data_IF_310365436195
#
_entry.id   IF_310365436195
#
_cell.length_a   1.000
_cell.length_b   1.000
_cell.length_c   1.000
_cell.angle_alpha   90.00
_cell.angle_beta   90.00
_cell.angle_gamma   90.00
#
_symmetry.space_group_name_H-M   'P 1'
#
loop_
_entity.id
_entity.type
_entity.pdbx_description
1 polymer ?
#
# COMPACT_ATOMS: atom_id res chain seq x y z
N UNK A 1 -35.52 -10.30 0.74
CA UNK A 1 -34.30 -9.68 1.05
C UNK A 1 -32.91 -10.38 0.66
N UNK A 2 -33.48 -11.51 0.48
CA UNK A 2 -32.20 -11.95 0.07
C UNK A 2 -31.26 -12.24 -1.30
N UNK A 3 -32.09 -11.44 -1.97
CA UNK A 3 -31.69 -11.64 -3.63
C UNK A 3 -30.48 -10.73 -3.72
N UNK A 4 -30.10 -9.84 -2.42
CA UNK A 4 -29.16 -9.17 -2.82
C UNK A 4 -27.82 -8.83 -2.41
N UNK A 5 -27.65 -10.55 -2.50
CA UNK A 5 -26.06 -10.70 -2.16
C UNK A 5 -25.50 -12.08 -3.00
N UNK A 6 -27.15 -12.96 -3.41
CA UNK A 6 -26.47 -13.66 -4.43
C UNK A 6 -25.97 -13.73 -5.92
N UNK A 7 -26.08 -12.06 -6.26
CA UNK A 7 -25.06 -12.15 -7.50
C UNK A 7 -23.87 -12.48 -7.22
N UNK A 8 -23.24 -12.54 -6.00
CA UNK A 8 -21.42 -12.40 -6.20
C UNK A 8 -21.35 -14.06 -6.20
N UNK A 9 -22.32 -15.15 -6.46
CA UNK A 9 -22.04 -16.06 -6.38
C UNK A 9 -22.89 -16.70 -7.88
N UNK A 10 -23.56 -15.88 -8.84
CA UNK A 10 -24.07 -16.36 -10.07
C UNK A 10 -23.39 -15.48 -10.69
N UNK A 11 -23.26 -14.32 -10.49
CA UNK A 11 -22.55 -13.14 -11.96
C UNK A 11 -21.18 -14.06 -12.43
N UNK A 12 -20.65 -13.54 -13.56
CA UNK A 12 -19.58 -14.41 -14.37
C UNK A 12 -18.72 -13.50 -13.65
N UNK A 13 -17.25 -14.53 -12.99
CA UNK A 13 -16.33 -14.59 -12.29
C UNK A 13 -15.66 -13.10 -13.00
N UNK A 14 -15.49 -12.94 -14.13
CA UNK A 14 -15.14 -12.21 -14.89
C UNK A 14 -15.37 -10.10 -14.66
N UNK A 15 -16.49 -10.33 -14.84
CA UNK A 15 -17.62 -9.26 -14.53
C UNK A 15 -17.28 -8.99 -13.14
N UNK A 16 -17.60 -9.83 -12.27
CA UNK A 16 -17.25 -9.31 -10.84
C UNK A 16 -16.10 -8.61 -10.24
N UNK A 17 -14.67 -9.79 -11.14
CA UNK A 17 -13.49 -9.07 -10.77
C UNK A 17 -13.27 -7.53 -11.25
N UNK A 18 -13.49 -7.22 -12.45
CA UNK A 18 -14.20 -5.72 -12.64
C UNK A 18 -14.77 -4.90 -12.34
N UNK A 19 -15.84 -5.12 -12.05
CA UNK A 19 -16.63 -4.40 -10.68
C UNK A 19 -15.74 -4.07 -9.43
N UNK A 20 -15.10 -4.63 -8.79
CA UNK A 20 -14.53 -4.40 -7.52
C UNK A 20 -12.98 -4.30 -7.73
N UNK A 21 -12.26 -5.05 -8.74
CA UNK A 21 -10.71 -4.44 -8.85
C UNK A 21 -10.27 -3.29 -9.39
N UNK A 22 -11.66 -2.69 -10.42
CA UNK A 22 -11.05 -1.26 -11.30
C UNK A 22 -10.80 -0.38 -9.95
N UNK A 23 -12.42 0.23 -9.46
CA UNK A 23 -11.85 1.19 -8.82
C UNK A 23 -11.46 0.75 -7.05
N UNK A 24 -10.67 0.33 -6.88
CA UNK A 24 -9.83 -0.37 -6.47
C UNK A 24 -8.42 -0.40 -6.19
N UNK A 25 -8.46 -0.11 -7.89
CA UNK A 25 -6.95 0.26 -8.92
C UNK A 25 -7.17 1.96 -8.80
N UNK A 26 -7.96 2.24 -9.44
CA UNK A 26 -8.02 3.71 -9.41
C UNK A 26 -8.07 4.38 -8.54
N UNK A 27 -8.20 3.84 -7.00
CA UNK A 27 -7.99 4.24 -5.47
C UNK A 27 -6.37 4.62 -5.10
N UNK A 28 -5.94 3.29 -5.09
CA UNK A 28 -4.69 3.18 -4.82
C UNK A 28 -3.74 3.81 -5.84
N UNK A 29 -4.20 3.78 -7.54
CA UNK A 29 -3.17 4.78 -8.13
C UNK A 29 -3.42 6.03 -7.82
N UNK A 30 -4.29 6.79 -7.84
CA UNK A 30 -4.70 8.08 -7.40
C UNK A 30 -3.83 8.39 -6.14
N UNK A 31 -3.88 7.25 -4.86
CA UNK A 31 -3.47 7.92 -3.91
C UNK A 31 -1.92 8.09 -3.89
N UNK A 32 -1.34 7.04 -4.80
CA UNK A 32 0.38 6.82 -5.45
C UNK A 32 0.67 8.28 -5.72
N UNK A 33 -0.28 8.60 -6.70
CA UNK A 33 0.56 10.10 -7.52
C UNK A 33 0.44 10.65 -6.95
N UNK A 34 -1.34 11.35 -6.41
CA UNK A 34 -1.27 12.51 -5.52
C UNK A 34 0.02 12.93 -4.67
N UNK A 35 0.40 11.92 -3.75
CA UNK A 35 1.66 11.81 -3.11
C UNK A 35 3.27 12.51 -3.57
N UNK A 36 2.85 11.80 -5.06
CA UNK A 36 4.27 12.43 -6.07
C UNK A 36 3.84 13.91 -6.33
N UNK A 37 2.69 14.47 -6.73
CA UNK A 37 1.98 15.73 -6.70
C UNK A 37 1.96 16.51 -5.56
N UNK A 38 2.00 16.51 -4.83
CA UNK A 38 2.28 16.89 -3.57
C UNK A 38 3.63 17.04 -3.43
N UNK A 39 4.51 16.52 -3.35
CA UNK A 39 6.26 16.75 -3.32
C UNK A 39 6.41 17.58 -4.57
N UNK A 40 6.10 17.13 -5.59
CA UNK A 40 6.22 17.78 -6.89
C UNK A 40 6.37 20.05 -6.39
N UNK A 41 4.76 19.92 -5.70
CA UNK A 41 4.40 21.22 -5.50
C UNK A 41 5.69 21.93 -4.08
N UNK A 42 5.76 21.51 -2.89
CA UNK A 42 6.91 21.61 -2.44
C UNK A 42 7.90 22.10 -2.85
N UNK A 43 9.00 20.74 -3.73
CA UNK A 43 10.34 20.96 -4.27
C UNK A 43 9.91 21.90 -5.27
N UNK A 44 8.88 22.35 -5.71
CA UNK A 44 8.85 24.07 -6.56
C UNK A 44 8.90 25.58 -5.88
N UNK A 45 8.40 24.89 -4.62
CA UNK A 45 8.03 26.55 -3.71
C UNK A 45 9.75 26.73 -3.48
N UNK A 46 10.23 27.83 -4.12
CA UNK A 46 11.30 28.45 -3.83
C UNK A 46 11.45 29.09 -2.90
N UNK A 47 10.45 29.44 -2.10
CA UNK A 47 11.00 29.93 -0.53
C UNK A 47 11.34 28.96 0.65
N UNK A 48 10.67 27.73 0.15
CA UNK A 48 10.74 26.37 1.39
C UNK A 48 12.45 25.64 0.73
N UNK A 49 12.59 26.01 -0.49
CA UNK A 49 13.86 25.25 -0.63
C UNK A 49 14.12 23.63 -0.73
N UNK A 50 14.64 23.23 -0.34
CA UNK A 50 15.25 21.49 -0.37
C UNK A 50 15.24 21.35 1.01
N UNK A 51 15.14 22.41 2.10
CA UNK A 51 14.46 22.01 3.39
C UNK A 51 13.35 21.09 3.48
N UNK A 52 11.86 21.95 2.65
CA UNK A 52 10.63 21.42 2.52
C UNK A 52 10.77 20.06 1.97
N UNK A 53 11.29 19.81 1.09
CA UNK A 53 11.11 18.38 0.73
C UNK A 53 11.96 17.48 1.33
N UNK A 54 13.18 17.78 2.46
CA UNK A 54 13.77 17.10 3.47
C UNK A 54 12.90 16.71 4.78
N UNK A 55 11.99 17.61 4.66
CA UNK A 55 11.27 17.67 6.01
C UNK A 55 9.85 16.86 5.07
N UNK A 56 9.51 16.80 4.23
CA UNK A 56 8.69 15.81 3.77
C UNK A 56 8.88 14.28 3.75
N UNK A 57 9.92 14.11 3.21
CA UNK A 57 10.95 12.94 3.40
C UNK A 57 10.92 12.37 4.87
N UNK A 58 11.18 13.19 6.00
CA UNK A 58 11.11 12.52 7.57
C UNK A 58 10.22 12.04 8.05
N UNK A 59 9.00 12.61 7.57
CA UNK A 59 7.55 12.87 8.10
C UNK A 59 7.11 12.03 7.05
N UNK A 60 7.13 11.41 5.79
CA UNK A 60 6.91 10.26 5.51
C UNK A 60 6.58 8.59 6.08
N UNK A 61 7.54 8.53 6.45
CA UNK A 61 7.36 6.68 7.63
C UNK A 61 6.23 7.12 8.08
N UNK A 62 5.98 8.07 9.44
CA UNK A 62 5.39 8.25 10.30
C UNK A 62 3.85 7.96 9.56
N UNK A 63 3.78 8.70 8.76
CA UNK A 63 2.30 8.65 7.66
C UNK A 63 2.21 7.41 7.10
N UNK A 64 3.44 6.56 6.76
CA UNK A 64 3.27 5.46 6.79
C UNK A 64 2.91 3.91 7.57
N UNK A 65 2.97 4.14 8.76
CA UNK A 65 2.85 3.63 9.92
C UNK A 65 1.09 3.61 10.43
N UNK A 66 0.87 5.02 10.07
CA UNK A 66 -0.83 5.48 10.62
C UNK A 66 -1.59 4.34 9.55
N UNK A 67 -0.97 4.54 8.30
CA UNK A 67 -1.22 3.77 6.94
C UNK A 67 -1.56 1.87 7.84
N UNK A 68 -0.37 1.70 8.00
CA UNK A 68 -0.23 0.18 8.00
C UNK A 68 -1.25 0.11 9.33
N UNK A 69 -1.52 0.69 10.63
CA UNK A 69 -2.46 0.64 11.51
C UNK A 69 -3.70 0.48 10.60
N UNK A 70 -4.08 1.41 9.76
CA UNK A 70 -5.46 1.71 9.42
C UNK A 70 -5.82 0.23 8.13
N UNK A 71 -4.88 0.13 7.63
CA UNK A 71 -4.99 -1.36 6.44
C UNK A 71 -5.35 -2.60 7.14
N UNK A 72 -4.54 -2.66 8.38
CA UNK A 72 -4.73 -4.34 9.17
C UNK A 72 -6.34 -3.98 9.58
N UNK A 73 -6.72 -3.04 10.05
CA UNK A 73 -7.98 -2.99 10.60
C UNK A 73 -8.89 -2.94 9.36
N UNK A 74 -8.49 -2.51 8.20
CA UNK A 74 -9.56 -2.22 7.28
C UNK A 74 -9.82 -4.05 6.08
N UNK A 75 -8.81 -3.87 5.96
CA UNK A 75 -8.50 -5.48 5.26
C UNK A 75 -9.06 -6.23 6.27
N UNK A 76 -8.14 -6.68 7.32
CA UNK A 76 -8.89 -7.66 7.78
C UNK A 76 -10.81 -7.61 8.23
N UNK A 77 -11.02 -6.53 8.44
CA UNK A 77 -12.70 -6.28 8.81
C UNK A 77 -13.05 -7.09 7.32
N UNK A 78 -12.78 -6.59 5.79
CA UNK A 78 -13.09 -6.37 4.84
C UNK A 78 -13.14 -8.16 4.36
N UNK A 79 -12.04 -8.85 5.27
CA UNK A 79 -11.99 -10.13 4.53
C UNK A 79 -12.92 -11.32 5.68
N UNK A 80 -13.00 -10.83 6.87
CA UNK A 80 -13.79 -11.28 7.63
C UNK A 80 -15.35 -11.00 7.70
N UNK A 81 -15.47 -9.77 7.32
CA UNK A 81 -16.87 -9.35 6.68
C UNK A 81 -17.72 -10.51 5.53
N UNK A 82 -17.01 -10.42 4.23
CA UNK A 82 -16.70 -11.15 3.35
C UNK A 82 -17.31 -12.73 3.71
N UNK A 83 -16.22 -13.02 4.05
CA UNK A 83 -16.22 -14.84 4.93
C UNK A 83 -17.71 -14.77 5.40
N UNK A 84 -18.39 -14.25 6.40
CA UNK A 84 -19.34 -14.07 7.13
C UNK A 84 -20.60 -13.98 6.76
N UNK A 85 -20.24 -12.57 5.31
CA UNK A 85 -21.55 -12.58 4.61
C UNK A 85 -21.74 -14.09 3.94
N UNK A 86 -21.00 -14.70 3.18
CA UNK A 86 -21.04 -16.00 2.37
C UNK A 86 -21.00 -16.93 3.48
N UNK A 87 -21.17 -17.39 4.71
CA UNK A 87 -21.22 -17.83 5.89
C UNK A 87 -23.14 -18.02 6.13
N UNK A 88 -23.95 -16.63 5.32
CA UNK A 88 -25.28 -16.31 6.22
C UNK A 88 -25.32 -15.44 7.51
N UNK A 89 -23.81 -15.03 7.56
CA UNK A 89 -23.36 -14.44 9.31
C UNK A 89 -23.76 -13.29 9.18
N UNK A 90 -24.77 -12.89 8.82
CA UNK A 90 -24.89 -11.45 8.94
C UNK A 90 -24.86 -10.75 10.32
N UNK A 91 -25.17 -11.09 11.15
CA UNK A 91 -24.95 -10.51 12.62
C UNK A 91 -23.45 -10.41 13.01
N UNK A 92 -22.56 -11.44 12.58
CA UNK A 92 -21.23 -11.47 12.85
C UNK A 92 -20.67 -10.66 12.16
N UNK A 93 -20.97 -10.43 10.44
CA UNK A 93 -20.92 -9.17 9.63
C UNK A 93 -20.71 -7.40 10.13
N UNK A 94 -22.00 -7.80 10.92
CA UNK A 94 -22.44 -6.35 11.20
C UNK A 94 -21.72 -5.76 12.41
N UNK A 95 -21.27 -6.61 13.17
CA UNK A 95 -20.84 -6.30 15.09
C UNK A 95 -19.33 -6.30 14.24
N UNK A 96 -18.55 -7.07 13.24
CA UNK A 96 -17.04 -6.70 12.63
C UNK A 96 -16.68 -5.19 11.87
N UNK A 97 -18.18 -4.67 11.69
CA UNK A 97 -18.14 -3.35 10.74
C UNK A 97 -17.80 -2.26 12.40
N UNK A 98 -18.92 -2.75 13.01
CA UNK A 98 -18.57 -1.68 14.07
C UNK A 98 -17.56 -1.64 14.87
N UNK A 99 -17.06 -2.95 15.52
CA UNK A 99 -15.83 -2.72 16.12
C UNK A 99 -14.40 -2.62 15.08
N UNK A 100 -14.76 -2.66 14.01
CA UNK A 100 -13.46 -1.66 12.34
C UNK A 100 -13.61 -0.28 13.02
N UNK A 101 -14.86 0.38 13.42
CA UNK A 101 -15.01 1.61 13.38
C UNK A 101 -14.30 2.19 14.61
N UNK A 102 -14.59 1.19 15.83
CA UNK A 102 -13.87 2.14 17.20
C UNK A 102 -12.61 1.81 17.22
N UNK A 103 -12.21 0.83 16.13
CA UNK A 103 -11.11 0.64 16.30
C UNK A 103 -10.02 1.64 15.62
N UNK A 104 -10.22 2.06 14.57
CA UNK A 104 -10.01 2.98 13.40
C UNK A 104 -10.42 4.41 14.32
N UNK A 105 -11.01 4.93 14.30
CA UNK A 105 -11.37 6.25 15.16
C UNK A 105 -10.51 5.92 16.21
N UNK A 106 -10.33 5.18 17.15
CA UNK A 106 -9.37 5.05 18.68
C UNK A 106 -8.20 4.61 18.87
N UNK A 107 -7.80 3.94 17.70
CA UNK A 107 -6.44 4.29 17.00
C UNK A 107 -5.81 5.53 16.59
N UNK A 108 -6.59 6.00 15.53
CA UNK A 108 -6.62 7.22 14.89
C UNK A 108 -6.29 8.06 15.95
N UNK A 109 -6.75 8.48 16.84
CA UNK A 109 -7.09 9.28 18.49
C UNK A 109 -5.44 8.74 19.06
N UNK A 110 -5.25 7.84 19.69
CA UNK A 110 -4.23 7.54 20.30
C UNK A 110 -2.79 7.56 19.46
N UNK A 111 -2.58 7.54 18.03
CA UNK A 111 -1.39 7.91 17.57
C UNK A 111 -1.17 9.48 17.48
N UNK A 112 -1.93 10.07 17.19
CA UNK A 112 -1.97 11.59 17.36
C UNK A 112 -1.55 12.10 18.50
N UNK A 113 -2.26 11.46 19.61
CA UNK A 113 -1.52 11.93 20.93
C UNK A 113 -0.26 11.50 21.32
N UNK A 114 0.44 10.29 20.80
CA UNK A 114 1.28 9.75 20.67
C UNK A 114 2.68 10.38 20.23
N UNK A 115 2.08 10.86 18.85
CA UNK A 115 2.82 11.55 18.07
C UNK A 115 2.80 13.46 17.96
N UNK A 116 1.88 14.03 18.90
CA UNK A 116 1.82 15.00 19.56
C UNK A 116 2.86 15.27 20.68
N UNK A 117 2.89 14.19 21.71
CA UNK A 117 3.63 14.34 22.63
C UNK A 117 4.86 13.62 22.50
N UNK A 118 5.07 13.14 21.76
CA UNK A 118 6.96 12.52 21.24
C UNK A 118 7.51 13.31 20.15
N UNK A 119 6.55 13.91 19.28
CA UNK A 119 7.30 14.17 17.89
C UNK A 119 8.58 15.04 18.00
N UNK A 120 9.29 15.30 19.08
CA UNK A 120 10.51 15.89 18.26
C UNK A 120 11.58 14.71 18.70
N UNK A 121 11.14 14.17 19.69
CA UNK A 121 11.99 12.30 19.84
C UNK A 121 11.59 11.32 18.76
N UNK A 122 10.73 12.00 17.83
CA UNK A 122 10.14 11.01 16.67
C UNK A 122 10.46 11.79 15.49
N UNK A 123 10.98 12.70 15.30
CA UNK A 123 11.79 13.24 14.35
C UNK A 123 13.26 13.12 14.04
N UNK A 124 13.27 13.52 15.18
CA UNK A 124 14.69 13.26 15.59
C UNK A 124 15.50 11.80 15.00
N UNK A 125 14.93 10.84 16.11
CA UNK A 125 15.20 8.89 15.24
C UNK A 125 14.76 9.04 13.66
N UNK A 126 14.22 9.67 12.80
CA UNK A 126 14.18 9.89 11.41
C UNK A 126 15.12 10.63 10.69
N UNK A 127 15.71 11.39 11.58
CA UNK A 127 16.79 12.19 10.25
C UNK A 127 16.24 13.64 10.27
N UNK A 128 15.66 14.05 11.48
CA UNK A 128 15.11 15.17 11.43
C UNK A 128 15.81 16.81 12.02
N UNK A 129 16.98 16.27 12.99
CA UNK A 129 18.44 17.06 13.07
C UNK A 129 19.50 17.35 12.08
N UNK A 130 18.93 16.80 11.05
CA UNK A 130 20.51 17.25 9.99
C UNK A 130 20.85 19.02 10.13
N UNK A 131 19.77 19.53 10.25
CA UNK A 131 19.73 20.85 10.50
C UNK A 131 18.94 21.55 11.13
N UNK A 132 18.93 22.65 11.29
CA UNK A 132 17.73 23.69 12.11
C UNK A 132 16.20 23.91 11.12
N UNK A 133 16.88 24.38 9.90
CA UNK A 133 15.86 24.72 8.82
C UNK A 133 14.75 23.25 8.92
N UNK A 134 15.61 22.25 8.30
CA UNK A 134 14.68 20.71 8.17
C UNK A 134 14.00 20.54 8.88
N UNK A 135 14.63 20.59 10.05
CA UNK A 135 13.71 20.18 11.63
C UNK A 135 12.52 21.33 12.27
N UNK A 136 12.56 22.47 11.66
CA UNK A 136 11.68 23.43 12.17
C UNK A 136 10.20 22.90 10.88
N UNK A 137 10.83 22.84 9.75
CA UNK A 137 9.77 22.59 8.72
C UNK A 137 9.14 21.00 9.56
N UNK A 138 9.71 20.02 9.53
CA UNK A 138 9.57 18.90 10.02
C UNK A 138 8.69 19.18 10.89
N UNK A 139 8.72 19.82 11.96
CA UNK A 139 7.98 20.14 13.38
C UNK A 139 6.82 20.74 12.95
N UNK A 140 6.50 21.77 11.85
CA UNK A 140 5.58 22.59 11.28
C UNK A 140 4.64 21.52 10.32
N UNK A 141 5.07 20.65 9.67
CA UNK A 141 4.71 19.59 8.70
C UNK A 141 3.91 18.41 9.81
N UNK A 142 4.43 17.88 10.64
CA UNK A 142 4.36 16.88 11.60
C UNK A 142 3.20 17.52 12.26
N UNK A 143 3.12 18.48 12.90
CA UNK A 143 2.06 18.80 13.97
C UNK A 143 0.75 19.25 13.00
N UNK A 144 0.66 19.75 11.59
CA UNK A 144 -0.57 19.53 11.10
C UNK A 144 -1.00 18.42 10.37
N UNK A 145 -0.18 17.71 10.19
CA UNK A 145 -0.38 15.79 9.63
C UNK A 145 -0.81 15.17 11.00
N UNK A 146 -0.19 14.92 11.88
CA UNK A 146 -0.86 14.62 13.27
C UNK A 146 -2.02 14.49 13.61
N UNK A 147 -2.69 16.25 12.95
CA UNK A 147 -4.05 16.75 13.47
C UNK A 147 -5.05 16.00 12.61
N UNK A 148 -4.12 15.74 11.64
CA UNK A 148 -5.21 14.81 10.49
C UNK A 148 -5.29 13.41 10.93
N UNK A 149 -4.41 12.67 11.29
CA UNK A 149 -4.42 11.27 11.26
C UNK A 149 -5.19 10.15 11.79
N UNK A 150 -6.05 11.00 12.83
CA UNK A 150 -7.36 10.26 12.98
C UNK A 150 -8.08 10.31 11.47
N UNK A 151 -8.32 11.26 10.90
CA UNK A 151 -9.42 11.29 10.03
C UNK A 151 -9.28 10.74 8.46
N UNK A 152 -7.54 10.45 8.40
CA UNK A 152 -6.54 9.57 7.71
C UNK A 152 -6.69 8.01 7.75
N UNK A 153 -6.49 7.54 9.27
CA UNK A 153 -6.40 6.46 9.63
C UNK A 153 -8.29 5.53 9.21
N UNK A 154 -8.98 6.52 9.40
CA UNK A 154 -10.34 6.12 10.19
C UNK A 154 -10.90 6.08 7.93
N UNK A 155 -10.51 7.06 6.78
CA UNK A 155 -10.83 6.71 5.75
C UNK A 155 -10.21 5.54 5.11
N UNK A 156 -9.21 5.20 5.28
CA UNK A 156 -8.30 4.43 5.03
C UNK A 156 -8.72 3.15 5.42
N UNK A 157 -9.29 2.74 6.56
CA UNK A 157 -9.48 1.64 7.19
C UNK A 157 -10.79 1.56 6.81
N UNK A 158 -11.89 2.57 6.54
CA UNK A 158 -13.17 2.50 5.70
C UNK A 158 -13.42 2.12 4.97
N UNK A 159 -12.30 2.31 4.01
CA UNK A 159 -12.59 1.99 2.32
C UNK A 159 -12.14 0.37 2.14
N UNK A 160 -12.17 -0.33 2.60
CA UNK A 160 -12.07 -1.70 2.35
C UNK A 160 -13.54 -1.88 2.75
N UNK A 161 -13.75 -1.35 4.04
CA UNK A 161 -15.03 -2.21 4.91
C UNK A 161 -16.54 -1.61 3.37
N UNK A 162 -16.28 -0.14 3.09
CA UNK A 162 -17.37 -0.02 2.11
C UNK A 162 -17.18 -0.78 1.51
N UNK A 163 -16.51 -1.79 0.61
CA UNK A 163 -15.94 -2.32 -0.16
C UNK A 163 -16.43 -3.72 -0.03
N UNK A 164 -16.69 -3.95 1.20
CA UNK A 164 -17.24 -5.48 1.49
C UNK A 164 -18.79 -5.03 1.45
N UNK A 165 -19.09 -4.19 1.53
CA UNK A 165 -20.57 -3.91 1.77
C UNK A 165 -21.21 -3.30 -0.01
N UNK A 166 -20.26 -4.00 -0.65
CA UNK A 166 -20.99 -3.79 -1.92
C UNK A 166 -20.87 -2.56 -2.87
N UNK A 167 -20.42 -1.81 -2.31
CA UNK A 167 -20.01 -0.35 -2.72
C UNK A 167 -18.34 0.22 -3.37
N UNK A 168 -17.76 -0.79 -3.61
CA UNK A 168 -16.58 -0.03 -4.78
C UNK A 168 -16.33 0.99 -5.15
N UNK A 169 -17.46 1.51 -5.74
CA UNK A 169 -17.68 2.44 -6.73
C UNK A 169 -17.47 4.12 -5.52
N UNK A 170 -18.33 3.84 -4.55
CA UNK A 170 -18.54 5.15 -3.49
C UNK A 170 -16.83 5.21 -2.79
N UNK A 171 -16.57 3.95 -2.60
CA UNK A 171 -15.38 4.07 -1.70
C UNK A 171 -14.39 4.69 -2.84
N UNK A 172 -13.97 4.21 -3.91
CA UNK A 172 -13.23 5.04 -5.17
C UNK A 172 -13.47 6.22 -5.12
N UNK A 173 -15.11 7.13 -5.09
CA UNK A 173 -15.52 8.49 -4.89
C UNK A 173 -14.92 9.00 -4.00
N UNK A 174 -14.61 8.40 -2.84
CA UNK A 174 -14.67 9.18 -1.61
C UNK A 174 -12.77 9.52 -1.49
N UNK A 175 -12.19 8.51 -2.12
CA UNK A 175 -10.82 8.60 -2.23
C UNK A 175 -10.41 9.75 -3.26
N UNK A 176 -11.50 9.86 -4.16
CA UNK A 176 -11.00 10.60 -5.64
C UNK A 176 -11.33 11.90 -4.98
N UNK A 177 -12.42 12.43 -4.05
CA UNK A 177 -12.90 13.86 -3.73
C UNK A 177 -11.69 14.18 -2.85
N UNK A 178 -11.06 13.65 -2.07
CA UNK A 178 -10.17 14.00 -1.33
C UNK A 178 -8.96 13.98 -1.66
N UNK A 179 -8.64 13.00 -2.96
CA UNK A 179 -7.41 13.12 -3.58
C UNK A 179 -7.44 14.91 -4.38
N UNK A 180 -8.82 14.66 -5.32
CA UNK A 180 -8.96 16.15 -6.14
C UNK A 180 -8.69 17.34 -5.32
N UNK A 181 -9.04 17.38 -4.29
CA UNK A 181 -9.74 18.49 -3.08
C UNK A 181 -8.19 19.24 -2.68
N UNK A 182 -6.87 17.77 -2.68
CA UNK A 182 -6.05 17.99 -2.22
C UNK A 182 -5.16 18.68 -3.12
N UNK A 183 -5.05 18.25 -4.16
CA UNK A 183 -4.33 18.80 -5.47
C UNK A 183 -4.91 19.99 -5.60
N UNK A 184 -5.88 20.29 -5.80
CA UNK A 184 -6.35 21.49 -6.00
C UNK A 184 -6.04 23.14 -4.90
N UNK A 185 -5.87 22.33 -3.54
CA UNK A 185 -5.61 23.03 -2.57
C UNK A 185 -4.00 23.36 -2.25
N UNK A 186 -3.08 22.70 -2.61
CA UNK A 186 -1.75 22.83 -2.71
C UNK A 186 -1.37 23.68 -3.26
N UNK A 187 -1.40 23.98 -4.55
CA UNK A 187 -1.01 25.50 -5.28
C UNK A 187 -1.61 26.59 -4.62
N UNK A 188 -2.97 26.65 -4.00
CA UNK A 188 -3.30 27.67 -3.32
C UNK A 188 -2.63 28.49 -2.24
N UNK A 189 -2.46 27.27 -1.22
CA UNK A 189 -2.27 27.12 0.09
C UNK A 189 -0.67 27.51 -0.32
N UNK A 190 0.09 26.89 -0.61
CA UNK A 190 1.75 27.11 -0.76
C UNK A 190 2.11 28.00 -1.83
N UNK A 191 1.63 28.56 -2.69
CA UNK A 191 2.30 29.60 -3.65
C UNK A 191 1.23 30.76 -3.74
N UNK A 192 0.07 30.64 -3.38
CA UNK A 192 -0.94 32.20 -3.23
C UNK A 192 -0.96 32.32 -2.04
N UNK A 193 -1.10 31.85 -1.54
CA UNK A 193 -1.26 32.10 0.40
C UNK A 193 0.24 32.09 1.46
N UNK A 194 1.45 31.24 0.89
CA UNK A 194 2.44 31.35 1.31
C UNK A 194 2.40 30.27 3.05
N UNK A 195 1.68 29.38 2.88
CA UNK A 195 1.82 29.31 4.32
C UNK A 195 3.04 28.15 4.35
N UNK A 196 3.69 27.63 3.19
CA UNK A 196 4.39 26.70 3.39
C UNK A 196 4.38 25.25 4.33
N UNK A 197 4.73 24.75 4.51
CA UNK A 197 4.69 23.09 4.96
C UNK A 197 3.45 22.99 5.76
N UNK A 198 3.32 24.14 6.22
CA UNK A 198 1.60 24.18 6.77
C UNK A 198 0.65 24.22 5.86
N UNK A 199 0.84 25.03 4.86
CA UNK A 199 -0.15 25.11 3.90
C UNK A 199 -0.49 23.77 3.04
N UNK A 200 1.14 23.19 2.91
CA UNK A 200 1.13 21.18 2.09
C UNK A 200 0.34 20.74 3.25
N UNK A 201 0.41 20.61 4.61
CA UNK A 201 -0.27 19.52 5.60
C UNK A 201 -1.70 19.98 5.48
N UNK A 202 -2.01 21.38 5.38
CA UNK A 202 -3.63 21.35 6.09
C UNK A 202 -4.59 21.22 4.11
N UNK A 203 -3.66 21.45 3.11
CA UNK A 203 -4.54 21.05 2.04
C UNK A 203 -5.08 19.53 2.13
N UNK A 204 -3.83 18.77 2.65
CA UNK A 204 -3.46 17.11 2.86
C UNK A 204 -4.59 16.58 3.61
N UNK A 205 -5.11 17.45 5.05
CA UNK A 205 -5.69 17.27 5.96
C UNK A 205 -7.09 17.61 5.49
N UNK A 206 -7.60 18.72 4.54
CA UNK A 206 -8.62 18.78 4.21
C UNK A 206 -9.12 17.68 3.29
N UNK A 207 -8.58 17.29 3.05
CA UNK A 207 -8.65 16.34 1.51
C UNK A 207 -8.65 15.07 2.31
N UNK A 208 -8.51 14.29 3.82
CA UNK A 208 -8.64 13.54 4.32
C UNK A 208 -9.78 13.34 5.32
N UNK A 209 -10.10 14.44 5.53
CA UNK A 209 -11.32 15.23 6.24
C UNK A 209 -12.54 15.08 5.44
N UNK A 210 -12.20 15.54 4.17
CA UNK A 210 -13.53 14.77 3.05
C UNK A 210 -13.71 13.17 2.81
N UNK A 211 -12.52 12.89 2.71
CA UNK A 211 -12.86 11.40 2.67
C UNK A 211 -13.20 10.46 3.58
N UNK A 212 -12.73 10.99 4.94
CA UNK A 212 -13.85 10.47 6.13
C UNK A 212 -15.39 11.06 6.74
N UNK A 213 -15.11 12.39 6.09
CA UNK A 213 -16.61 12.55 6.22
C UNK A 213 -17.72 11.47 5.55
N UNK A 214 -17.35 11.55 4.08
CA UNK A 214 -17.85 10.55 3.15
C UNK A 214 -17.78 9.32 3.85
N UNK A 215 -17.72 8.64 4.21
CA UNK A 215 -17.22 7.41 5.10
C UNK A 215 -17.80 7.36 6.16
N UNK A 216 -18.49 8.66 7.19
CA UNK A 216 -19.30 8.62 7.86
C UNK A 216 -20.39 8.89 7.70
N UNK A 217 -20.85 9.97 6.57
CA UNK A 217 -22.05 9.81 5.66
C UNK A 217 -22.40 8.60 5.29
N UNK A 218 -21.84 8.19 4.94
CA UNK A 218 -21.96 6.44 3.84
C UNK A 218 -22.84 5.14 5.02
N UNK A 219 -21.74 5.18 5.49
CA UNK A 219 -21.90 3.75 6.78
C UNK A 219 -23.18 3.50 7.48
N UNK A 220 -24.11 4.69 7.78
CA UNK A 220 -25.50 4.76 8.58
C UNK A 220 -26.20 4.28 7.27
N UNK A 221 -26.14 4.38 5.66
CA UNK A 221 -26.36 3.89 4.85
C UNK A 221 -26.59 2.95 4.17
N UNK A 222 -25.50 1.81 4.35
CA UNK A 222 -24.96 0.45 3.98
C UNK A 222 -26.33 -0.28 3.59
N UNK A 223 -26.36 -0.74 2.72
CA UNK A 223 -27.59 -1.53 2.13
C UNK A 223 -27.42 -2.92 3.24
N UNK A 224 -25.99 -3.61 3.45
CA UNK A 224 -26.00 -5.05 3.79
C UNK A 224 -25.81 -4.97 4.65
N UNK A 225 -24.24 -4.66 5.24
CA UNK A 225 -23.59 -4.39 6.70
C UNK A 225 -23.77 -3.02 7.55
N UNK A 226 -25.23 -2.65 7.79
CA UNK A 226 -25.40 -1.22 8.43
C UNK A 226 -24.82 -1.70 9.80
N UNK A 227 -24.36 -0.98 10.36
CA UNK A 227 -23.46 -1.00 12.07
C UNK A 227 -24.61 -0.36 12.66
N UNK A 228 -25.04 -0.63 13.80
CA UNK A 228 -26.04 -0.43 14.84
C UNK A 228 -25.18 0.25 16.13
N UNK A 229 -25.99 1.02 16.74
CA UNK A 229 -25.18 1.26 18.18
C UNK A 229 -25.26 0.25 19.44
N UNK A 230 -25.42 -0.80 19.10
CA UNK A 230 -25.27 -2.34 19.61
C UNK A 230 -24.09 -2.94 19.46
N UNK A 231 -23.42 -2.44 17.80
CA UNK A 231 -22.63 -3.55 17.44
C UNK A 231 -21.22 -2.86 17.78
N UNK A 232 -21.58 -1.63 18.37
CA UNK A 232 -20.26 -0.97 18.48
C UNK A 232 -19.22 -1.20 19.74
N UNK A 233 -19.87 -1.78 21.00
CA UNK A 233 -18.79 -2.29 22.03
C UNK A 233 -18.00 -3.33 21.34
N UNK A 234 -16.31 -3.17 21.75
CA UNK A 234 -15.60 -3.82 21.41
C UNK A 234 -15.76 -5.65 21.63
N UNK A 235 -15.54 -6.62 20.98
CA UNK A 235 -15.24 -8.17 21.37
C UNK A 235 -14.03 -9.17 21.17
N UNK A 236 -13.49 -9.38 22.32
CA UNK A 236 -12.01 -9.13 22.09
C UNK A 236 -11.89 -10.34 20.48
N UNK A 237 -12.27 -11.35 21.05
CA UNK A 237 -11.83 -12.78 20.30
C UNK A 237 -11.96 -11.84 18.95
N UNK A 238 -13.37 -11.08 18.18
CA UNK A 238 -13.93 -10.92 16.89
C UNK A 238 -12.64 -9.86 16.54
N UNK A 239 -12.47 -8.71 17.37
CA UNK A 239 -11.13 -8.03 17.15
C UNK A 239 -9.54 -8.94 16.67
N UNK A 240 -9.27 -9.28 17.35
CA UNK A 240 -8.39 -10.78 17.42
C UNK A 240 -8.37 -11.31 16.19
N UNK A 241 -9.66 -11.75 15.41
CA UNK A 241 -9.47 -12.40 14.73
C UNK A 241 -9.34 -11.61 13.19
N UNK A 242 -10.30 -10.38 13.03
CA UNK A 242 -10.06 -9.25 12.21
C UNK A 242 -8.21 -8.99 11.86
N UNK A 243 -8.04 -8.56 13.56
CA UNK A 243 -6.85 -7.57 13.42
C UNK A 243 -5.23 -9.16 12.35
N UNK A 244 -5.84 -10.17 12.84
CA UNK A 244 -4.81 -11.61 12.56
C UNK A 244 -4.85 -11.53 11.13
N UNK A 245 -6.17 -10.89 10.64
CA UNK A 245 -6.64 -11.64 8.90
C UNK A 245 -5.61 -10.13 8.47
N UNK A 246 -5.76 -9.17 9.24
CA UNK A 246 -5.42 -7.86 8.43
C UNK A 246 -3.64 -7.63 8.54
N UNK A 247 -2.57 -8.59 9.40
CA UNK A 247 -1.35 -8.28 9.51
C UNK A 247 -0.72 -8.43 8.09
N UNK A 248 -0.85 -9.69 7.38
CA UNK A 248 -0.85 -9.28 6.21
C UNK A 248 -0.24 -7.79 5.58
N UNK A 249 -1.40 -6.99 5.44
CA UNK A 249 -0.89 -5.70 5.19
C UNK A 249 -0.69 -4.77 5.79
N UNK A 250 -0.71 -4.85 7.37
CA UNK A 250 -0.09 -4.20 8.08
C UNK A 250 2.01 -4.51 7.72
N UNK A 251 1.85 -5.52 7.75
CA UNK A 251 3.58 -5.94 6.91
C UNK A 251 4.27 -5.26 6.04
N UNK A 252 3.15 -5.38 5.33
CA UNK A 252 3.13 -4.80 3.73
C UNK A 252 3.28 -3.71 3.60
N UNK A 253 3.09 -2.89 4.72
CA UNK A 253 3.19 -1.14 4.66
C UNK A 253 4.84 -1.02 5.68
N UNK A 254 4.65 -1.57 7.01
CA UNK A 254 5.68 -1.43 7.43
C UNK A 254 7.07 -1.76 6.73
N UNK A 255 7.27 -2.89 6.17
CA UNK A 255 8.30 -3.46 5.45
C UNK A 255 8.68 -2.54 4.33
N UNK A 256 7.78 -2.00 3.63
CA UNK A 256 8.30 -1.21 2.92
C UNK A 256 9.04 0.13 3.35
N UNK A 257 8.85 0.84 4.64
CA UNK A 257 9.40 2.11 5.15
C UNK A 257 11.47 1.15 5.89
N UNK A 258 10.68 -0.01 6.14
CA UNK A 258 11.86 -1.11 6.73
C UNK A 258 13.17 -1.15 5.24
N UNK A 259 12.47 -1.29 4.36
CA UNK A 259 13.55 -1.58 3.01
C UNK A 259 13.77 -0.65 2.53
N UNK A 260 12.68 0.67 2.24
CA UNK A 260 13.59 1.73 2.17
C UNK A 260 15.00 2.05 2.61
N UNK A 261 14.82 2.35 4.11
CA UNK A 261 15.80 2.94 5.37
C UNK A 261 17.30 2.19 4.89
N UNK A 262 17.36 0.63 5.08
CA UNK A 262 18.31 -0.27 4.81
C UNK A 262 18.42 -0.09 3.14
N UNK A 263 17.74 0.37 2.15
CA UNK A 263 18.37 0.51 0.46
C UNK A 263 19.19 1.85 0.75
N UNK A 264 18.20 2.45 1.36
CA UNK A 264 19.01 4.39 1.15
C UNK A 264 20.31 4.08 2.00
N UNK A 265 20.59 3.38 2.99
CA UNK A 265 21.62 3.48 3.70
C UNK A 265 22.97 2.41 2.71
N UNK A 266 22.34 1.32 2.51
CA UNK A 266 23.32 0.75 1.54
C UNK A 266 23.80 1.39 0.47
N UNK A 267 22.96 2.31 -0.13
CA UNK A 267 23.61 3.65 -1.01
C UNK A 267 24.28 4.23 -0.73
N UNK A 268 24.21 4.67 0.24
CA UNK A 268 24.88 6.05 0.12
C UNK A 268 26.04 5.07 1.17
N UNK A 269 26.48 3.79 1.64
CA UNK A 269 27.33 3.27 1.91
C UNK A 269 28.22 3.43 1.13
N UNK A 270 27.76 2.33 0.12
CA UNK A 270 28.66 1.73 -1.16
C UNK A 270 28.94 2.14 -2.55
N UNK A 271 27.65 3.54 -2.60
CA UNK A 271 28.15 4.89 -3.34
C UNK A 271 29.31 5.15 -2.65
N UNK A 272 29.77 6.06 -1.76
CA UNK A 272 30.75 6.09 -1.49
C UNK A 272 32.36 5.24 -1.70
N UNK A 273 32.11 4.19 -1.46
CA UNK A 273 33.17 3.34 -1.73
C UNK A 273 33.24 2.86 -3.52
N UNK A 274 32.36 3.79 -4.40
CA UNK A 274 32.35 3.40 -5.81
C UNK A 274 33.65 4.24 -6.51
N UNK A 275 34.11 3.47 -7.39
CA UNK A 275 35.28 4.68 -7.68
C UNK A 275 34.80 5.72 -8.37
N UNK A 276 33.34 5.97 -9.64
CA UNK A 276 32.95 6.75 -10.10
C UNK A 276 31.82 7.31 -9.03
N UNK A 277 30.99 7.55 -8.28
CA UNK A 277 29.72 7.52 -7.52
C UNK A 277 30.76 7.87 -6.15
N UNK A 278 32.07 7.91 -5.93
CA UNK A 278 32.79 8.28 -4.52
C UNK A 278 32.91 9.53 -4.51
N UNK A 279 33.04 9.92 -5.82
CA UNK A 279 33.52 11.68 -6.36
C UNK A 279 32.36 12.38 -5.56
N UNK A 280 32.66 13.78 -5.07
CA UNK A 280 31.73 14.56 -4.45
C UNK A 280 30.64 14.95 -5.25
N UNK A 281 31.14 15.28 -6.77
CA UNK A 281 30.03 15.32 -8.24
C UNK A 281 28.78 14.46 -8.56
N UNK A 282 29.21 13.58 -8.10
CA UNK A 282 28.56 12.19 -8.48
C UNK A 282 27.77 11.68 -7.33
N UNK A 283 28.15 11.88 -6.46
CA UNK A 283 27.84 10.95 -5.08
C UNK A 283 26.08 10.90 -4.60
N UNK A 284 25.27 11.86 -5.27
CA UNK A 284 23.88 11.70 -5.35
C UNK A 284 23.38 11.02 -6.25
N UNK A 285 24.09 10.48 -6.89
CA UNK A 285 23.33 9.56 -8.59
C UNK A 285 22.54 8.73 -8.04
N UNK A 286 23.32 7.61 -7.29
CA UNK A 286 22.82 5.99 -7.04
C UNK A 286 21.85 6.61 -5.92
N UNK A 287 21.69 7.41 -5.14
CA UNK A 287 20.19 7.40 -4.09
C UNK A 287 18.70 7.87 -5.40
N UNK A 288 19.62 9.16 -6.16
CA UNK A 288 18.79 9.43 -7.16
C UNK A 288 18.26 8.76 -7.94
N UNK A 289 18.39 7.90 -8.89
CA UNK A 289 19.02 6.54 -9.63
C UNK A 289 17.44 5.55 -8.73
N UNK A 290 17.84 5.08 -7.97
CA UNK A 290 17.20 4.31 -7.37
C UNK A 290 15.69 4.61 -6.73
N UNK A 291 15.88 6.02 -6.81
CA UNK A 291 14.51 6.50 -6.40
C UNK A 291 13.78 6.85 -7.21
N UNK A 292 13.90 6.86 -8.41
CA UNK A 292 13.17 7.01 -9.88
C UNK A 292 12.62 5.70 -9.39
N UNK A 293 13.35 3.82 -10.05
CA UNK A 293 13.14 2.69 -10.41
C UNK A 293 11.76 2.51 -8.83
N UNK A 294 12.43 3.24 -7.72
CA UNK A 294 11.60 2.84 -6.82
C UNK A 294 9.67 3.48 -7.01
N UNK A 295 9.84 4.94 -7.39
CA UNK A 295 8.64 5.28 -7.96
C UNK A 295 8.03 4.22 -9.08
N UNK A 296 8.51 4.33 -9.88
CA UNK A 296 7.75 3.35 -11.16
C UNK A 296 7.74 2.00 -10.52
N UNK A 297 7.85 1.24 -9.77
CA UNK A 297 7.15 0.08 -9.14
C UNK A 297 6.26 0.25 -7.63
N UNK A 298 6.11 1.86 -7.28
CA UNK A 298 5.12 1.95 -6.23
C UNK A 298 3.96 2.15 -7.34
N UNK A 299 4.17 2.43 -8.93
CA UNK A 299 3.36 2.71 -9.16
C UNK A 299 2.66 1.40 -9.79
N UNK A 300 3.40 0.26 -10.06
CA UNK A 300 3.35 -1.10 -10.71
C UNK A 300 2.51 -2.17 -9.14
N UNK A 301 3.09 -1.65 -7.93
CA UNK A 301 2.46 -2.61 -6.79
C UNK A 301 0.60 -2.00 -6.51
N UNK A 302 0.82 -0.82 -6.95
CA UNK A 302 -0.41 0.14 -6.60
C UNK A 302 -1.16 -0.66 -6.98
N UNK A 303 -0.98 -0.60 -8.77
CA UNK A 303 -2.30 -1.99 -9.41
C UNK A 303 -2.33 -3.11 -8.90
N UNK A 304 -1.11 -3.71 -9.09
CA UNK A 304 -1.31 -5.00 -8.06
C UNK A 304 -2.22 -5.29 -6.63
N UNK A 305 -1.51 -4.51 -5.87
CA UNK A 305 -2.31 -4.13 -4.62
C UNK A 305 -4.16 -4.27 -4.81
N UNK A 306 -4.20 -3.32 -5.35
CA UNK A 306 -5.56 -2.64 -6.13
C UNK A 306 -6.44 -3.68 -6.21
N UNK A 307 -5.84 -4.75 -7.50
CA UNK A 307 -6.54 -5.77 -8.12
C UNK A 307 -6.65 -6.64 -6.98
N UNK A 308 -5.63 -7.35 -6.31
CA UNK A 308 -5.57 -8.16 -5.62
C UNK A 308 -6.60 -7.76 -4.47
N UNK A 309 -6.47 -6.65 -3.43
CA UNK A 309 -7.49 -6.38 -2.46
C UNK A 309 -8.94 -5.80 -2.86
N UNK A 310 -8.89 -5.54 -4.31
CA UNK A 310 -10.30 -5.30 -5.04
C UNK A 310 -11.11 -6.10 -4.75
N UNK A 311 -10.33 -7.62 -5.08
CA UNK A 311 -11.12 -9.06 -4.88
C UNK A 311 -11.53 -9.94 -3.99
N UNK A 312 -11.07 -9.14 -2.88
CA UNK A 312 -11.24 -9.88 -1.29
C UNK A 312 -12.38 -9.62 -0.75
N UNK A 313 -13.76 -8.77 -1.27
CA UNK A 313 -15.29 -9.15 -0.87
C UNK A 313 -15.43 -10.32 -1.90
N UNK A 314 -14.81 -10.60 -2.91
CA UNK A 314 -15.33 -11.82 -3.47
C UNK A 314 -14.89 -12.92 -3.52
N UNK A 315 -13.83 -12.79 -3.66
CA UNK A 315 -12.97 -14.48 -2.44
C UNK A 315 -13.61 -14.88 -1.37
N UNK A 316 -13.80 -13.57 -0.46
CA UNK A 316 -14.26 -14.08 0.85
C UNK A 316 -15.71 -14.18 1.16
N UNK A 317 -16.68 -13.74 0.42
CA UNK A 317 -17.48 -14.17 -0.05
C UNK A 317 -18.10 -15.68 -0.52
N UNK A 318 -17.46 -16.08 -1.86
CA UNK A 318 -17.25 -17.32 -2.20
C UNK A 318 -17.20 -18.55 -1.22
N UNK A 319 -15.84 -18.17 -0.52
CA UNK A 319 -15.35 -18.52 0.60
C UNK A 319 -15.96 -19.23 1.63
N UNK A 320 -16.76 -18.44 1.88
CA UNK A 320 -17.66 -18.22 3.20
C UNK A 320 -18.81 -19.22 2.51
N UNK A 321 -19.22 -19.37 1.50
CA UNK A 321 -20.64 -19.68 0.91
C UNK A 321 -20.06 -21.27 0.57
N UNK A 322 -18.91 -21.72 0.47
CA UNK A 322 -18.03 -22.63 0.09
C UNK A 322 -18.47 -23.39 -1.38
N UNK A 323 -18.09 -22.04 -2.45
CA UNK A 323 -18.03 -21.91 -4.01
C UNK A 323 -16.58 -22.29 -3.93
N UNK A 324 -15.73 -23.14 -3.90
CA UNK A 324 -14.33 -23.55 -3.55
C UNK A 324 -14.23 -23.68 -5.88
N UNK A 325 -15.09 -23.85 -6.49
CA UNK A 325 -14.87 -23.76 -7.72
C UNK A 325 -14.56 -22.45 -8.16
N UNK A 326 -15.54 -21.71 -7.76
CA UNK A 326 -15.17 -19.99 -8.53
C UNK A 326 -13.92 -19.46 -7.75
N UNK A 327 -13.74 -20.12 -6.07
CA UNK A 327 -12.69 -19.14 -5.75
C UNK A 327 -11.20 -19.80 -6.67
N UNK A 328 -11.54 -21.07 -6.67
CA UNK A 328 -10.22 -21.70 -7.64
C UNK A 328 -10.00 -20.50 -9.23
N UNK A 329 -11.10 -20.36 -9.67
CA UNK A 329 -11.51 -19.50 -10.80
C UNK A 329 -11.09 -18.24 -10.69
N UNK A 330 -11.21 -17.43 -9.59
CA UNK A 330 -11.16 -15.87 -9.26
C UNK A 330 -9.35 -16.22 -8.65
N UNK A 331 -9.00 -17.05 -8.02
CA UNK A 331 -7.42 -16.95 -8.19
C UNK A 331 -6.59 -17.22 -9.58
N UNK A 332 -6.82 -17.93 -10.37
CA UNK A 332 -6.21 -18.25 -11.52
C UNK A 332 -6.39 -16.94 -12.56
N UNK A 333 -7.43 -16.35 -12.74
CA UNK A 333 -7.77 -15.67 -13.42
C UNK A 333 -7.39 -13.95 -12.83
N UNK A 334 -6.89 -14.13 -11.42
CA UNK A 334 -5.92 -12.77 -10.61
C UNK A 334 -4.25 -13.28 -10.97
N UNK A 335 -4.32 -14.49 -10.81
CA UNK A 335 -2.94 -15.16 -11.31
C UNK A 335 -2.75 -14.70 -12.93
N UNK A 336 -3.23 -14.75 -13.29
CA UNK A 336 -3.05 -14.56 -14.65
C UNK A 336 -3.38 -12.75 -15.35
N UNK A 337 -4.21 -11.93 -14.32
CA UNK A 337 -3.81 -10.65 -14.23
C UNK A 337 -2.47 -10.19 -14.18
N UNK A 338 -2.45 -10.29 -12.59
CA UNK A 338 -1.00 -10.18 -12.06
C UNK A 338 -0.10 -10.39 -12.61
N UNK A 339 0.49 -11.39 -13.30
CA UNK A 339 1.24 -11.52 -14.18
C UNK A 339 1.63 -10.92 -15.83
N UNK A 340 0.29 -10.43 -16.12
CA UNK A 340 0.38 -9.79 -17.17
C UNK A 340 0.44 -8.61 -16.51
N UNK A 341 0.42 -7.61 -15.31
CA UNK A 341 0.59 -6.38 -14.95
C UNK A 341 2.00 -6.37 -14.94
N UNK A 342 2.69 -7.00 -14.55
CA UNK A 342 3.84 -7.60 -14.67
C UNK A 342 4.70 -7.80 -15.33
N UNK A 343 4.48 -8.35 -16.96
CA UNK A 343 5.19 -8.51 -18.24
C UNK A 343 5.13 -7.19 -18.62
N UNK A 344 3.84 -6.27 -18.21
CA UNK A 344 3.82 -5.01 -19.11
C UNK A 344 4.76 -4.22 -18.45
N UNK A 345 5.04 -3.86 -17.05
CA UNK A 345 5.98 -3.78 -16.09
C UNK A 345 7.27 -3.87 -16.57
N UNK A 346 7.50 -5.16 -17.07
CA UNK A 346 8.73 -5.65 -17.55
C UNK A 346 9.57 -5.38 -19.03
N UNK A 347 8.61 -5.30 -19.66
CA UNK A 347 8.65 -4.84 -21.16
C UNK A 347 9.11 -3.17 -20.90
N UNK A 348 8.36 -2.49 -19.74
CA UNK A 348 8.28 -0.98 -20.10
C UNK A 348 9.93 -0.62 -19.49
N UNK A 349 10.18 -1.44 -18.63
CA UNK A 349 11.60 -1.48 -17.75
C UNK A 349 12.31 -1.74 -18.59
N UNK A 350 12.49 -3.05 -19.41
CA UNK A 350 14.09 -3.42 -20.30
C UNK A 350 13.40 -3.00 -21.75
N UNK A 351 12.90 -2.40 -22.47
CA UNK A 351 12.38 -1.86 -23.65
C UNK A 351 12.70 -0.32 -23.92
N UNK A 352 11.89 0.22 -22.75
CA UNK A 352 11.88 1.65 -23.02
C UNK A 352 12.37 1.95 -21.28
N UNK A 353 13.39 1.99 -21.52
CA UNK A 353 14.16 2.23 -19.60
C UNK A 353 14.47 3.90 -19.86
N UNK A 354 14.84 4.13 -21.00
CA UNK A 354 15.15 5.67 -21.27
C UNK A 354 14.00 6.66 -21.58
N UNK A 355 12.70 6.12 -21.93
CA UNK A 355 11.45 7.01 -21.49
C UNK A 355 11.06 7.02 -20.46
N UNK A 356 11.29 5.94 -19.62
CA UNK A 356 10.95 5.74 -17.90
C UNK A 356 11.99 6.85 -17.58
N UNK A 357 12.89 7.17 -17.61
CA UNK A 357 14.17 8.30 -17.09
C UNK A 357 13.72 9.35 -17.37
N UNK A 358 13.45 9.59 -18.78
CA UNK A 358 13.38 10.99 -18.99
C UNK A 358 11.29 11.55 -18.53
N UNK A 359 10.85 10.26 -18.02
CA UNK A 359 9.53 11.06 -17.42
C UNK A 359 9.69 10.77 -15.68
N UNK A 360 10.27 10.40 -15.36
CA UNK A 360 10.82 10.22 -13.87
C UNK A 360 11.57 10.86 -13.29
N UNK A 361 13.00 11.28 -14.49
CA UNK A 361 13.85 11.66 -13.17
C UNK A 361 14.59 13.18 -14.63
N UNK A 362 15.47 13.29 -14.44
CA UNK A 362 16.35 14.77 -15.49
C UNK A 362 16.84 14.33 -16.83
N UNK A 363 16.58 14.35 -17.84
CA UNK A 363 16.99 14.07 -18.99
C UNK A 363 18.05 14.74 -19.34
N UNK A 364 18.87 15.61 -18.71
CA UNK A 364 20.13 16.42 -18.79
C UNK A 364 20.97 16.15 -17.87
N UNK A 365 20.96 15.01 -17.54
CA UNK A 365 22.37 14.55 -16.61
C UNK A 365 23.19 13.66 -17.38
N UNK A 366 24.18 13.74 -16.38
CA UNK A 366 25.92 12.96 -16.88
C UNK A 366 25.33 11.67 -17.41
N UNK A 367 26.52 11.18 -18.09
CA UNK A 367 26.49 9.67 -18.54
C UNK A 367 26.77 8.52 -18.04
N UNK A 368 27.22 9.00 -16.69
CA UNK A 368 27.22 8.13 -15.83
C UNK A 368 25.72 8.09 -14.99
N UNK A 369 24.94 8.91 -14.87
CA UNK A 369 23.69 9.37 -14.10
C UNK A 369 22.57 8.12 -15.21
N UNK A 370 22.49 8.01 -16.58
CA UNK A 370 22.15 7.94 -17.60
C UNK A 370 22.44 6.28 -17.59
N UNK A 371 24.08 5.79 -17.82
CA UNK A 371 24.23 4.32 -17.47
C UNK A 371 23.51 3.19 -16.38
N UNK A 372 23.85 4.34 -15.13
CA UNK A 372 23.55 3.66 -13.79
C UNK A 372 22.15 3.79 -13.79
N UNK A 373 21.27 4.85 -14.21
CA UNK A 373 19.84 4.09 -14.29
C UNK A 373 19.06 3.14 -15.23
N UNK A 374 19.55 2.76 -16.62
CA UNK A 374 19.73 1.88 -17.10
C UNK A 374 19.75 1.01 -16.89
N UNK A 375 21.16 0.56 -16.24
CA UNK A 375 21.15 -0.77 -15.31
C UNK A 375 19.99 -0.90 -14.53
N UNK A 376 19.85 0.17 -13.14
CA UNK A 376 19.09 0.06 -12.20
C UNK A 376 17.75 -0.52 -12.90
N UNK A 377 17.17 0.29 -14.12
CA UNK A 377 15.55 -0.21 -13.80
C UNK A 377 15.67 -1.69 -14.73
N UNK A 378 17.08 -2.28 -15.45
CA UNK A 378 16.97 -3.34 -15.95
C UNK A 378 17.19 -4.40 -14.91
N UNK A 379 18.37 -4.47 -14.09
CA UNK A 379 18.09 -5.23 -12.65
C UNK A 379 17.30 -5.14 -12.11
N UNK A 380 17.02 -4.59 -11.59
CA UNK A 380 15.99 -3.79 -10.03
C UNK A 380 14.50 -4.58 -10.27
N UNK A 381 14.24 -4.42 -11.33
CA UNK A 381 12.67 -4.85 -12.17
C UNK A 381 12.93 -5.99 -12.47
N UNK A 382 14.12 -6.48 -13.30
CA UNK A 382 14.13 -7.99 -13.74
C UNK A 382 12.64 -9.53 -13.61
N UNK A 383 12.53 -8.91 -12.08
CA UNK A 383 11.80 -10.54 -11.89
C UNK A 383 10.69 -9.67 -11.14
N UNK A 384 9.94 -8.77 -11.91
CA UNK A 384 9.16 -7.91 -11.19
C UNK A 384 7.45 -8.37 -11.98
N UNK A 385 7.55 -9.48 -12.70
CA UNK A 385 6.38 -10.49 -13.11
C UNK A 385 6.23 -11.28 -11.53
N UNK A 386 7.27 -12.11 -11.13
CA UNK A 386 7.05 -12.50 -9.36
C UNK A 386 7.01 -11.95 -8.53
N UNK A 387 7.25 -10.76 -8.23
CA UNK A 387 6.89 -9.76 -7.40
C UNK A 387 5.42 -9.53 -7.50
N UNK A 388 4.66 -9.31 -8.71
CA UNK A 388 3.90 -9.19 -8.84
C UNK A 388 2.82 -10.64 -8.60
N UNK A 389 2.88 -11.51 -8.71
CA UNK A 389 2.66 -12.62 -8.33
C UNK A 389 2.60 -13.12 -6.73
N UNK A 390 3.54 -12.96 -6.77
CA UNK A 390 3.56 -13.04 -4.80
C UNK A 390 3.47 -11.86 -3.76
N UNK A 391 2.51 -11.13 -4.77
CA UNK A 391 1.44 -9.84 -4.10
C UNK A 391 -0.17 -10.59 -3.91
N UNK A 392 0.02 -11.18 -5.14
CA UNK A 392 -1.52 -11.53 -5.39
C UNK A 392 -1.42 -12.88 -4.68
N UNK A 393 -0.59 -13.75 -4.20
CA UNK A 393 -0.28 -14.98 -3.38
C UNK A 393 -1.17 -14.88 -2.39
N UNK A 394 0.13 -13.53 -1.63
CA UNK A 394 -0.34 -13.47 -0.13
C UNK A 394 -1.32 -12.51 0.25
N UNK A 395 -1.87 -11.96 -0.61
CA UNK A 395 -3.23 -11.42 -0.18
C UNK A 395 -4.29 -12.35 -0.47
N UNK A 396 -4.20 -13.11 -1.65
CA UNK A 396 -5.70 -14.22 -2.14
C UNK A 396 -5.53 -14.95 -0.71
N UNK A 397 -4.60 -15.30 0.00
CA UNK A 397 -4.36 -16.43 0.91
C UNK A 397 -5.21 -15.59 1.93
N UNK A 398 -4.92 -14.85 2.31
CA UNK A 398 -5.75 -13.70 3.29
C UNK A 398 -7.04 -13.33 2.91
N UNK A 399 -7.69 -13.20 1.68
CA UNK A 399 -8.82 -13.29 1.44
C UNK A 399 -9.76 -14.87 1.31
N UNK A 400 -9.08 -15.83 1.39
CA UNK A 400 -9.62 -17.16 1.73
C UNK A 400 -9.71 -17.15 3.34
N UNK A 401 -9.22 -16.55 3.87
CA UNK A 401 -9.18 -16.48 5.64
C UNK A 401 -7.98 -17.15 5.99
N UNK A 402 -6.56 -17.90 5.27
CA UNK A 402 -5.38 -18.32 5.49
C UNK A 402 -4.95 -17.48 6.15
N UNK A 403 -4.99 -17.01 7.23
CA UNK A 403 -4.29 -15.38 7.60
C UNK A 403 -2.49 -16.19 7.91
N UNK A 404 -2.73 -17.11 8.56
CA UNK A 404 -1.29 -17.54 9.22
C UNK A 404 -0.34 -17.76 7.66
N UNK A 405 -0.81 -18.73 6.89
CA UNK A 405 0.12 -18.71 5.58
C UNK A 405 0.29 -17.55 4.71
N UNK A 406 -0.65 -16.73 4.92
CA UNK A 406 -0.67 -15.44 4.21
C UNK A 406 0.70 -14.39 5.02
N UNK A 407 0.89 -14.62 6.24
CA UNK A 407 1.46 -13.75 7.27
C UNK A 407 2.63 -14.44 7.13
N UNK A 408 3.19 -15.62 7.25
CA UNK A 408 4.26 -16.03 6.89
C UNK A 408 5.06 -16.00 5.50
N UNK A 409 4.22 -15.70 4.53
CA UNK A 409 5.02 -15.89 3.24
C UNK A 409 4.79 -14.09 3.46
N UNK A 410 4.12 -13.59 3.44
CA UNK A 410 4.54 -11.87 3.63
C UNK A 410 5.53 -11.14 4.45
N UNK A 411 5.30 -11.63 5.73
CA UNK A 411 6.87 -11.86 6.34
C UNK A 411 8.30 -12.27 5.71
N UNK A 412 8.30 -13.50 5.05
CA UNK A 412 10.00 -14.13 4.69
C UNK A 412 9.81 -13.09 3.21
N UNK A 413 8.87 -12.79 2.60
CA UNK A 413 9.33 -11.38 1.29
C UNK A 413 9.58 -10.91 1.89
N UNK A 414 8.62 -9.77 2.90
CA UNK A 414 9.19 -8.19 2.75
C UNK A 414 10.00 -8.13 4.30
N UNK A 415 9.87 -8.72 5.01
CA UNK A 415 11.35 -8.80 6.03
C UNK A 415 12.59 -9.28 6.05
N UNK A 416 12.33 -10.78 5.77
CA UNK A 416 13.50 -12.15 6.04
C UNK A 416 14.53 -11.39 4.39
N UNK A 417 13.65 -11.83 3.59
CA UNK A 417 14.07 -11.69 2.10
C UNK A 417 14.45 -9.94 1.66
N UNK A 418 13.17 -9.39 1.58
CA UNK A 418 13.36 -7.45 1.35
C UNK A 418 14.42 -6.46 1.90
N UNK A 419 14.29 -6.89 3.45
CA UNK A 419 15.85 -5.70 4.35
C UNK A 419 16.56 -6.90 4.08
N UNK A 420 17.04 -8.14 4.27
CA UNK A 420 17.87 -9.29 4.68
C UNK A 420 18.58 -9.07 3.52
N UNK A 421 18.27 -8.96 2.25
CA UNK A 421 19.26 -8.90 1.05
C UNK A 421 19.33 -7.22 0.82
N UNK A 422 18.57 -6.31 0.92
CA UNK A 422 19.08 -5.14 1.25
C UNK A 422 20.74 -5.04 2.00
N UNK A 423 20.55 -5.59 3.29
CA UNK A 423 21.93 -5.39 3.75
C UNK A 423 22.75 -6.24 3.73
N UNK A 424 22.72 -7.50 3.28
CA UNK A 424 23.77 -8.96 2.70
C UNK A 424 24.06 -8.87 1.70
N UNK A 425 23.68 -8.39 0.44
CA UNK A 425 23.83 -8.47 -0.78
C UNK A 425 25.25 -7.45 -1.07
N UNK A 426 24.81 -5.78 -0.85
CA UNK A 426 25.91 -5.20 -0.94
C UNK A 426 27.28 -5.47 -0.48
N UNK A 427 27.44 -6.57 0.61
CA UNK A 427 28.84 -7.10 1.36
C UNK A 427 29.57 -7.50 0.83
N UNK A 428 28.77 -8.22 -0.26
CA UNK A 428 29.24 -9.09 -1.70
C UNK A 428 29.59 -8.40 -2.77
N UNK A 429 28.50 -7.80 -3.43
CA UNK A 429 28.74 -7.22 -4.99
C UNK A 429 28.43 -5.74 -4.54
N UNK A 430 28.47 -5.09 -3.81
CA UNK A 430 28.85 -3.32 -3.72
C UNK A 430 27.58 -2.83 -3.72
N UNK A 431 28.08 -1.74 -4.97
CA UNK A 431 26.33 -0.89 -5.19
C UNK A 431 25.41 -1.93 -6.03
N UNK A 432 26.39 -2.55 -6.68
CA UNK A 432 25.18 -3.67 -7.35
C UNK A 432 24.38 -4.74 -6.70
N UNK A 433 25.03 -4.84 -5.44
CA UNK A 433 24.27 -5.44 -4.79
C UNK A 433 23.33 -5.13 -4.32
N UNK A 434 22.65 -3.68 -4.10
CA UNK A 434 21.36 -3.11 -3.48
C UNK A 434 20.70 -3.66 -4.73
N UNK A 435 20.77 -3.52 -5.83
CA UNK A 435 20.11 -3.62 -7.40
C UNK A 435 19.73 -5.18 -7.77
N UNK A 436 20.38 -5.96 -6.82
CA UNK A 436 20.53 -7.37 -6.82
C UNK A 436 19.07 -7.85 -5.80
N UNK A 437 19.07 -7.07 -4.68
CA UNK A 437 18.43 -7.15 -3.32
C UNK A 437 16.72 -7.64 -3.80
N UNK A 438 16.33 -7.20 -4.77
CA UNK A 438 14.56 -7.09 -5.46
C UNK A 438 14.37 -8.20 -5.68
N UNK A 439 15.50 -8.69 -6.92
CA UNK A 439 15.52 -9.88 -7.92
C UNK A 439 15.19 -11.22 -6.98
N UNK A 440 16.68 -11.29 -6.31
CA UNK A 440 16.69 -12.68 -6.12
C UNK A 440 15.65 -12.45 -4.69
N UNK A 441 15.05 -11.82 -3.94
CA UNK A 441 13.89 -11.71 -3.13
C UNK A 441 12.60 -12.35 -3.58
N UNK A 442 12.52 -11.66 -5.07
CA UNK A 442 11.28 -12.00 -5.62
C UNK A 442 11.38 -13.51 -6.54
N UNK A 443 12.52 -13.83 -6.30
CA UNK A 443 12.72 -15.48 -7.28
C UNK A 443 12.49 -16.66 -5.84
N UNK A 444 13.27 -16.29 -4.65
CA UNK A 444 12.86 -17.31 -3.61
C UNK A 444 12.00 -17.32 -3.03
N UNK A 445 11.36 -15.93 -2.78
CA UNK A 445 9.82 -15.67 -2.55
C UNK A 445 8.92 -16.73 -3.56
N UNK A 446 9.20 -16.46 -4.68
CA UNK A 446 8.21 -17.23 -5.81
C UNK A 446 8.32 -19.00 -5.54
N UNK A 447 9.54 -19.38 -5.68
CA UNK A 447 9.62 -20.67 -5.37
C UNK A 447 9.12 -21.06 -3.94
N UNK A 448 8.74 -20.77 -2.86
CA UNK A 448 7.82 -20.70 -1.89
C UNK A 448 6.16 -20.64 -1.94
N UNK A 449 6.41 -19.65 -2.87
CA UNK A 449 4.78 -19.19 -3.43
C UNK A 449 4.11 -20.31 -4.17
N UNK A 450 5.03 -20.72 -5.04
CA UNK A 450 4.61 -21.76 -6.19
C UNK A 450 4.18 -23.08 -5.36
N UNK A 451 5.05 -23.50 -4.26
CA UNK A 451 4.42 -24.72 -3.60
C UNK A 451 2.55 -23.96 -2.62
N UNK A 452 2.69 -22.73 -2.20
CA UNK A 452 1.71 -22.81 -1.80
C UNK A 452 0.43 -22.62 -2.65
N UNK A 453 0.37 -22.41 -4.10
CA UNK A 453 -0.12 -22.35 -4.92
C UNK A 453 -0.83 -23.31 -5.70
N UNK A 454 0.23 -24.23 -5.46
CA UNK A 454 -0.14 -25.67 -5.63
C UNK A 454 -0.94 -26.44 -4.60
N UNK A 455 -0.42 -25.94 -3.67
CA UNK A 455 -1.35 -26.53 -2.05
C UNK A 455 -2.51 -26.18 -2.36
N UNK A 456 -2.89 -24.62 -2.42
CA UNK A 456 -4.07 -24.28 -2.34
C UNK A 456 -5.13 -24.55 -3.79
N UNK A 457 -4.39 -24.51 -5.26
CA UNK A 457 -5.43 -25.35 -5.82
C UNK A 457 -5.84 -27.10 -5.43
N UNK A 458 -4.98 -27.73 -5.20
CA UNK A 458 -5.27 -29.03 -4.50
C UNK A 458 -6.56 -28.70 -3.51
N UNK A 459 -6.14 -28.27 -2.48
CA UNK A 459 -7.37 -27.79 -1.49
C UNK A 459 -8.73 -27.44 -1.84
N UNK A 460 -8.59 -26.80 -2.86
CA UNK A 460 -9.66 -25.76 -3.64
C UNK A 460 -10.70 -27.08 -4.59
N UNK A 461 -9.28 -27.63 -4.75
CA UNK A 461 -10.01 -29.03 -5.88
C UNK A 461 -10.72 -30.70 -4.71
N UNK A 462 -10.32 -30.61 -3.57
CA UNK A 462 -11.15 -32.08 -3.14
C UNK A 462 -12.14 -31.93 -3.16
N UNK A 463 -12.91 -31.24 -2.78
CA UNK A 463 -14.43 -31.29 -2.69
C UNK A 463 -14.93 -31.72 -3.93
N UNK A 464 -14.59 -31.40 -5.42
CA UNK A 464 -15.38 -31.71 -6.89
C UNK A 464 -15.29 -33.28 -6.55
N UNK A 465 -14.48 -34.02 -6.22
CA UNK A 465 -13.88 -35.36 -6.07
C UNK A 465 -15.14 -36.06 -5.00
N UNK A 466 -15.47 -35.57 -3.73
CA UNK A 466 -16.16 -35.98 -2.81
C UNK A 466 -18.09 -36.02 -3.71
N UNK A 467 -17.83 -34.77 -4.08
CA UNK A 467 -19.51 -34.87 -4.52
C UNK A 467 -19.90 -35.92 -6.16
N UNK A 468 -18.58 -36.31 -6.84
CA UNK A 468 -19.12 -36.97 -7.88
C UNK A 468 -18.67 -38.90 -7.31
N UNK A 469 -18.55 -38.99 -6.00
CA UNK A 469 -18.51 -40.37 -5.28
C UNK A 469 -20.05 -40.04 -4.43
#
# INVERSE_FOLDING_TARGET
MEHNTQFLETEPVGRLMHRYAIPCVISLLVGALYNIVDQIFIANASYLGSYGNAANTVVFPLTVVALAIAVMIGDGCCTFVSISLGKGRREDARRAVGNAVVLAAGSGLVLTVLYLLLADQILAMFGGTVNAETFRYSQEYFFYISLGIPFYMFGQAMNPVIRAGRAPRFAMISTLAGAVVNILLDPIFIFVCRWGMMGAAVATVIGQVITAGLAVWYLPRMKVIRPGRRDLPLHGKLCSRMLTLGITSFLSQISLVAAMAAINNMLRKYGALDPVFGQAQYAQIPMAVVGIVMKFFQIVISIVVGMAAGCIPIVGYNMGAEKRLRVRQLFTRLLIAEAAVGAVALLLAECFPRSLIAIFGAANESSYYTDFALRAFRIYLSMVVLACVNKACFIFLQAVGKALASTLLSMIREVVFGVGFALLLPVYFGLDGVLYSMPVSDVLTFLIAAVLILRTYRWLGQDVLSQLE
#
